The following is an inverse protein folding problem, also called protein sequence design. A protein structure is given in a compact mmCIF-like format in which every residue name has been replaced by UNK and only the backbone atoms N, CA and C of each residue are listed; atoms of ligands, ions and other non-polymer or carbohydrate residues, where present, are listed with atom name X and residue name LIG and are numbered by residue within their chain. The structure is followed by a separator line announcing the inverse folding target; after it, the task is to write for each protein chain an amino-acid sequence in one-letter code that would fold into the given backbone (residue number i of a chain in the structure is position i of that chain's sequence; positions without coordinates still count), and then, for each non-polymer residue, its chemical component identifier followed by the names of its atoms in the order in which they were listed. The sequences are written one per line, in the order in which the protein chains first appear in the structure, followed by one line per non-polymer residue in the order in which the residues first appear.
data_IF_314312414630
#
_entry.id   IF_314312414630
#
_cell.length_a   1.000
_cell.length_b   1.000
_cell.length_c   1.000
_cell.angle_alpha   90.00
_cell.angle_beta   90.00
_cell.angle_gamma   90.00
#
_symmetry.space_group_name_H-M   'P 1'
#
loop_
_entity.id
_entity.type
_entity.pdbx_description
1 polymer ?
#
# COMPACT_ATOMS: atom_id res chain seq x y z
N UNK A 1 24.88 -47.14 1.43
CA UNK A 1 25.19 -46.24 2.49
C UNK A 1 25.39 -44.63 1.69
N UNK A 2 24.54 -44.00 1.66
CA UNK A 2 24.92 -42.48 1.82
C UNK A 2 23.62 -41.69 1.10
N UNK A 3 23.05 -41.28 1.96
CA UNK A 3 21.65 -40.92 1.42
C UNK A 3 21.70 -39.48 0.74
N UNK A 4 20.54 -38.86 -0.08
CA UNK A 4 19.98 -37.62 0.21
C UNK A 4 20.79 -36.23 0.37
N UNK A 5 21.53 -35.67 -0.38
CA UNK A 5 21.60 -34.18 -0.37
C UNK A 5 21.30 -33.43 -1.41
N UNK A 6 20.02 -32.18 -0.91
CA UNK A 6 19.44 -31.38 -1.59
C UNK A 6 18.22 -30.96 -2.65
N UNK A 7 17.25 -31.73 -2.30
CA UNK A 7 16.13 -31.20 -2.81
C UNK A 7 15.75 -29.63 -2.08
N UNK A 8 16.05 -28.36 -2.12
CA UNK A 8 15.82 -27.78 -1.59
C UNK A 8 15.97 -26.06 -2.76
N UNK A 9 15.56 -26.29 -4.20
CA UNK A 9 15.08 -25.04 -4.55
C UNK A 9 13.52 -25.11 -4.56
N UNK A 10 13.56 -24.44 -3.12
CA UNK A 10 12.19 -23.43 -3.06
C UNK A 10 12.32 -22.99 -3.59
N UNK A 11 10.33 -22.78 -4.55
CA UNK A 11 9.93 -22.21 -5.37
C UNK A 11 10.42 -20.38 -5.03
N UNK A 12 11.11 -20.14 -6.28
CA UNK A 12 10.84 -18.24 -5.90
C UNK A 12 9.53 -18.00 -6.63
N UNK A 13 8.53 -18.04 -5.04
CA UNK A 13 7.13 -17.49 -5.89
C UNK A 13 7.11 -16.55 -5.87
N UNK A 14 7.27 -15.96 -7.51
CA UNK A 14 6.91 -14.35 -7.52
C UNK A 14 6.03 -14.03 -7.01
N UNK A 15 6.22 -13.02 -5.76
CA UNK A 15 4.52 -12.67 -5.34
C UNK A 15 4.73 -11.48 -5.35
N UNK A 16 3.55 -10.93 -6.54
CA UNK A 16 3.30 -10.05 -7.10
C UNK A 16 2.56 -9.14 -5.79
N UNK A 17 3.37 -7.54 -6.21
CA UNK A 17 3.76 -6.61 -4.62
C UNK A 17 2.12 -6.38 -4.28
N UNK A 18 2.03 -6.49 -3.35
CA UNK A 18 0.46 -6.19 -2.84
C UNK A 18 -0.02 -4.41 -3.37
N UNK A 19 -0.92 -4.29 -3.81
CA UNK A 19 -1.40 -3.11 -4.04
C UNK A 19 -2.83 -2.55 -3.07
N UNK A 20 -2.45 -1.44 -1.97
CA UNK A 20 -3.87 -1.36 -1.41
C UNK A 20 -4.04 0.56 -1.22
N UNK A 21 -5.28 0.90 -0.99
CA UNK A 21 -5.15 2.16 -0.96
C UNK A 21 -5.59 2.49 0.77
N UNK A 22 -5.29 3.70 1.52
CA UNK A 22 -5.69 3.69 2.53
C UNK A 22 -5.59 5.54 2.50
N UNK A 23 -6.44 6.20 3.51
CA UNK A 23 -7.08 7.84 4.00
C UNK A 23 -5.67 8.01 4.32
N UNK A 24 -5.32 9.20 4.20
CA UNK A 24 -4.56 10.09 5.05
C UNK A 24 -5.26 10.65 6.28
N UNK A 25 -4.70 11.32 7.47
CA UNK A 25 -6.01 12.03 8.01
C UNK A 25 -6.20 13.57 7.62
N UNK A 26 -5.31 13.54 6.45
CA UNK A 26 -6.25 14.91 5.49
C UNK A 26 -7.63 14.45 4.72
N UNK A 27 -7.80 12.80 4.92
CA UNK A 27 -8.90 12.29 3.83
C UNK A 27 -8.28 12.18 2.01
N UNK A 28 -6.90 12.42 1.92
CA UNK A 28 -6.22 12.14 0.69
C UNK A 28 -5.94 10.50 0.52
N UNK A 29 -5.73 10.02 -0.55
CA UNK A 29 -5.64 8.87 -1.17
C UNK A 29 -4.23 8.65 -0.64
N UNK A 30 -3.67 7.61 -0.18
CA UNK A 30 -2.21 7.35 0.01
C UNK A 30 -2.43 5.81 -0.73
N UNK A 31 -1.26 5.60 -1.73
CA UNK A 31 -1.22 4.34 -2.08
C UNK A 31 -0.43 3.45 -1.32
N UNK A 32 -0.64 1.96 -1.12
CA UNK A 32 0.06 1.09 -0.44
C UNK A 32 1.02 -0.01 -1.48
N UNK A 33 2.30 -0.08 -1.21
CA UNK A 33 2.73 -1.09 -2.33
C UNK A 33 4.52 -1.88 -1.41
N UNK A 34 4.02 -3.12 -0.50
CA UNK A 34 4.86 -4.06 0.06
C UNK A 34 5.71 -3.16 1.22
N UNK A 35 4.27 -2.70 2.10
CA UNK A 35 4.16 -2.25 3.31
C UNK A 35 4.73 -0.56 3.50
N UNK A 36 5.39 -0.24 2.32
CA UNK A 36 5.54 1.25 2.16
C UNK A 36 4.40 2.56 1.28
N UNK A 37 4.16 3.49 2.21
CA UNK A 37 2.84 4.32 1.94
C UNK A 37 3.53 5.40 0.96
N UNK A 38 2.61 5.53 -0.37
CA UNK A 38 3.29 6.83 -1.73
C UNK A 38 1.58 7.76 -1.12
N UNK A 39 2.58 9.26 -1.78
CA UNK A 39 1.23 10.12 -2.18
C UNK A 39 1.37 10.42 -3.54
N UNK A 40 0.47 11.21 -3.88
CA UNK A 40 -0.20 11.01 -5.34
C UNK A 40 1.02 12.55 -5.54
N UNK A 41 2.08 12.61 -6.70
CA UNK A 41 2.79 13.67 -6.94
C UNK A 41 2.01 14.49 -8.20
N UNK A 42 1.70 13.61 -8.62
CA UNK A 42 0.85 13.86 -10.38
C UNK A 42 0.35 13.09 -10.63
N UNK A 43 -1.13 13.32 -11.32
CA UNK A 43 -1.64 12.49 -11.85
C UNK A 43 -1.54 13.00 -13.91
N UNK A 44 -1.63 12.41 -14.85
CA UNK A 44 -2.41 12.47 -16.57
C UNK A 44 -3.44 11.48 -16.74
N UNK A 45 -3.77 11.85 -17.61
CA UNK A 45 -4.93 10.64 -18.27
C UNK A 45 -4.88 9.41 -18.32
N UNK A 46 -3.63 8.82 -18.42
CA UNK A 46 -3.51 7.17 -18.47
C UNK A 46 -2.72 6.60 -17.36
N UNK A 47 -1.98 7.72 -16.24
CA UNK A 47 -0.87 7.52 -15.30
C UNK A 47 -0.72 8.17 -13.98
N UNK A 48 -0.97 7.70 -12.63
CA UNK A 48 -0.52 8.44 -11.53
C UNK A 48 0.79 8.04 -11.47
N UNK A 49 1.57 8.94 -10.74
CA UNK A 49 2.73 9.45 -10.47
C UNK A 49 2.80 9.27 -8.25
N UNK A 50 3.59 8.72 -8.25
CA UNK A 50 3.05 8.40 -6.49
C UNK A 50 4.74 8.88 -6.28
N UNK A 51 5.05 9.37 -4.81
CA UNK A 51 6.15 9.36 -4.28
C UNK A 51 6.49 9.01 -3.10
N UNK A 52 7.54 8.39 -2.08
CA UNK A 52 6.71 7.69 -0.97
C UNK A 52 6.92 8.96 -0.04
N UNK A 53 6.28 8.81 0.93
CA UNK A 53 5.87 9.10 2.20
C UNK A 53 6.91 10.23 2.89
N UNK A 54 7.80 9.35 3.13
CA UNK A 54 8.91 9.70 3.54
C UNK A 54 10.02 10.54 2.87
N UNK A 55 10.13 11.68 3.83
CA UNK A 55 11.12 12.60 3.03
C UNK A 55 12.56 11.91 2.92
N UNK A 56 13.02 12.79 1.66
CA UNK A 56 14.57 12.25 1.08
C UNK A 56 14.46 10.91 0.59
N UNK A 57 13.41 10.40 0.57
CA UNK A 57 13.35 9.12 0.29
C UNK A 57 13.00 8.93 -1.65
N UNK A 58 13.97 7.83 -2.02
CA UNK A 58 13.82 8.22 -3.57
C UNK A 58 12.94 7.23 -4.79
N UNK A 59 12.18 6.38 -4.01
CA UNK A 59 11.10 5.56 -4.04
C UNK A 59 9.84 6.28 -4.89
N UNK A 60 9.68 5.22 -5.95
CA UNK A 60 8.58 6.14 -7.24
C UNK A 60 8.12 4.96 -6.91
N UNK A 61 6.44 5.41 -7.66
CA UNK A 61 5.71 4.27 -8.12
C UNK A 61 4.78 5.18 -9.00
N UNK A 62 4.21 4.01 -10.17
CA UNK A 62 3.47 4.61 -11.38
C UNK A 62 2.69 3.42 -11.31
N UNK A 63 1.23 3.79 -11.43
CA UNK A 63 -0.06 3.30 -11.36
C UNK A 63 -0.80 3.40 -12.69
N UNK A 64 -1.79 2.63 -13.46
CA UNK A 64 -2.29 3.34 -14.40
C UNK A 64 -3.28 4.25 -13.73
N UNK A 65 -4.45 4.59 -14.91
CA UNK A 65 -5.44 5.15 -14.45
C UNK A 65 -6.74 4.83 -13.61
N UNK A 66 -7.22 3.12 -13.82
CA UNK A 66 -7.81 2.01 -12.99
C UNK A 66 -7.23 1.99 -11.77
N UNK A 67 -5.65 2.55 -11.01
CA UNK A 67 -5.22 1.91 -10.24
C UNK A 67 -4.19 0.37 -10.17
N UNK A 68 -4.40 0.03 -11.38
CA UNK A 68 -2.91 -0.83 -11.50
C UNK A 68 -1.67 -0.24 -11.25
N UNK A 69 -0.39 -1.56 -10.77
CA UNK A 69 0.30 -1.04 -10.66
C UNK A 69 1.45 -1.02 -11.95
N UNK A 70 1.74 -0.21 -12.22
CA UNK A 70 2.69 -0.42 -13.56
C UNK A 70 3.96 -0.37 -13.86
N UNK A 71 4.86 0.34 -12.48
CA UNK A 71 6.57 0.53 -12.27
C UNK A 71 6.54 0.78 -11.04
N UNK A 72 7.40 0.19 -10.69
CA UNK A 72 8.56 0.95 -8.90
C UNK A 72 9.79 1.67 -9.67
N UNK A 73 10.20 2.35 -8.82
CA UNK A 73 11.62 2.87 -9.62
C UNK A 73 12.18 3.27 -8.13
N UNK A 74 13.49 3.08 -8.04
CA UNK A 74 14.26 3.89 -6.61
C UNK A 74 14.42 2.62 -5.67
N UNK A 75 14.95 2.75 -4.50
CA UNK A 75 15.04 2.16 -3.55
C UNK A 75 15.03 2.68 -2.07
N UNK A 76 13.92 2.54 -1.00
CA UNK A 76 13.53 2.81 -0.15
C UNK A 76 14.85 3.06 0.51
N UNK A 77 15.30 3.97 1.49
CA UNK A 77 16.57 4.26 1.87
C UNK A 77 15.94 4.38 3.94
N UNK A 78 14.64 3.76 3.93
CA UNK A 78 14.34 3.47 5.57
C UNK A 78 13.72 2.27 5.46
N UNK A 79 12.86 1.71 6.69
CA UNK A 79 12.46 0.54 6.82
C UNK A 79 10.88 0.81 6.23
N UNK A 80 10.16 -0.37 6.26
CA UNK A 80 8.66 -0.42 6.13
C UNK A 80 7.98 0.36 7.53
N UNK A 81 6.55 0.83 7.22
CA UNK A 81 5.62 1.72 8.47
C UNK A 81 5.04 0.39 8.42
N UNK A 82 4.96 -0.71 8.67
CA UNK A 82 3.77 -1.73 8.71
C UNK A 82 2.81 -1.21 9.76
N UNK A 83 3.45 -1.07 11.29
CA UNK A 83 2.77 -0.91 12.60
C UNK A 83 1.88 0.40 12.43
N UNK A 84 2.34 1.56 11.60
CA UNK A 84 1.90 2.90 11.05
C UNK A 84 0.35 2.05 10.34
N UNK A 85 0.73 1.39 9.39
CA UNK A 85 -0.19 1.20 8.35
C UNK A 85 -1.42 0.45 9.32
N UNK A 86 -1.12 -0.47 9.95
CA UNK A 86 -2.85 -1.27 10.51
C UNK A 86 -3.10 -0.03 11.28
N UNK A 87 -2.59 0.59 11.95
CA UNK A 87 -3.09 1.83 13.11
C UNK A 87 -4.21 2.92 12.17
N UNK A 88 -3.70 2.96 11.10
CA UNK A 88 -4.13 3.52 9.96
C UNK A 88 -4.89 2.62 9.20
N UNK A 89 -5.14 1.49 9.08
CA UNK A 89 -6.14 1.12 8.80
C UNK A 89 -7.36 0.39 9.36
N UNK A 90 -6.90 0.25 10.94
CA UNK A 90 -8.03 0.38 11.92
C UNK A 90 -8.63 1.73 12.26
N UNK A 91 -8.31 2.70 12.60
CA UNK A 91 -9.02 4.03 12.20
C UNK A 91 -10.02 4.22 11.35
N UNK A 92 -9.57 3.72 10.26
CA UNK A 92 -10.02 3.80 8.89
C UNK A 92 -11.96 3.00 8.99
N UNK A 93 -11.51 1.91 9.55
CA UNK A 93 -12.29 0.79 9.98
C UNK A 93 -13.17 1.43 11.04
N UNK A 94 -12.58 1.59 12.40
CA UNK A 94 -13.56 2.62 13.07
C UNK A 94 -14.29 3.47 12.56
N UNK A 95 -13.93 4.41 11.87
CA UNK A 95 -14.54 5.43 11.26
C UNK A 95 -15.62 5.00 10.41
N UNK A 96 -15.98 3.66 10.10
CA UNK A 96 -16.95 3.55 8.57
C UNK A 96 -18.17 2.97 9.76
N UNK A 97 -17.22 2.62 10.69
CA UNK A 97 -18.46 1.72 12.05
C UNK A 97 -19.06 3.12 12.36
N UNK A 98 -18.54 3.53 12.79
CA UNK A 98 -19.02 4.98 13.50
C UNK A 98 -20.14 5.75 12.57
N UNK A 99 -20.23 5.94 11.41
CA UNK A 99 -20.89 6.33 10.35
C UNK A 99 -21.98 5.35 10.30
N UNK A 100 -21.75 4.21 9.82
CA UNK A 100 -22.88 2.87 9.98
C UNK A 100 -24.13 3.34 11.27
N UNK A 101 -23.15 2.93 12.09
CA UNK A 101 -24.12 2.74 13.12
C UNK A 101 -25.11 4.62 14.06
N UNK A 102 -24.37 5.50 13.22
CA UNK A 102 -25.50 6.99 13.26
C UNK A 102 -26.27 6.75 12.22
N UNK A 103 -25.81 6.03 10.99
CA UNK A 103 -27.10 6.32 10.18
C UNK A 103 -27.94 5.17 10.13
N UNK A 104 -27.96 4.30 11.06
CA UNK A 104 -29.28 3.21 11.31
C UNK A 104 -29.89 4.21 12.57
N UNK A 105 -29.67 4.67 13.28
CA UNK A 105 -30.39 5.49 14.60
C UNK A 105 -31.10 6.76 14.13
N UNK A 106 -30.75 7.52 12.79
CA UNK A 106 -31.16 8.92 12.56
C UNK A 106 -32.76 8.27 11.54
N UNK A 107 -33.13 7.09 11.30
CA UNK A 107 -34.28 6.39 10.66
C UNK A 107 -35.36 5.71 11.54
N UNK A 108 -34.78 5.90 12.67
CA UNK A 108 -35.74 5.37 14.09
C UNK A 108 -36.81 6.23 14.79
#
# INVERSE_FOLDING_TARGET
MAEAFVTLTSEIQAKSPAISFINSNKGKPLLVVDDYTFKLNKATTTTKYWICTIKDCAAKVHTDSNNGLMKSVGNHSHLPEKERLEVREAREKMTHLKKHFLTLNISA
#
